data_IF_439791694728
#
_entry.id   IF_439791694728
#
_cell.length_a   1.000
_cell.length_b   1.000
_cell.length_c   1.000
_cell.angle_alpha   90.00
_cell.angle_beta   90.00
_cell.angle_gamma   90.00
#
_symmetry.space_group_name_H-M   'P 1'
#
loop_
_entity.id
_entity.type
_entity.pdbx_description
1 polymer ?
#
# COMPACT_ATOMS: atom_id res chain seq x y z
N UNK A 1 26.21 9.27 16.09
CA UNK A 1 25.66 10.38 15.71
C UNK A 1 24.16 9.91 15.71
N UNK A 2 23.55 10.33 17.01
CA UNK A 2 21.79 9.71 17.48
C UNK A 2 21.23 10.92 17.43
N UNK A 3 20.30 11.12 16.44
CA UNK A 3 19.05 11.91 15.97
C UNK A 3 18.13 11.70 17.34
N UNK A 4 17.20 12.65 18.24
CA UNK A 4 15.95 11.98 19.00
C UNK A 4 14.96 12.90 18.17
N UNK A 5 13.99 12.69 17.84
CA UNK A 5 12.85 12.45 17.31
C UNK A 5 11.50 13.25 18.28
N UNK A 6 10.89 13.68 18.58
CA UNK A 6 9.81 14.14 19.70
C UNK A 6 8.11 13.72 18.65
N UNK A 7 7.79 13.04 19.02
CA UNK A 7 6.42 12.35 18.05
C UNK A 7 5.47 13.09 19.06
N UNK A 8 4.41 13.81 18.45
CA UNK A 8 3.41 14.34 19.27
C UNK A 8 1.89 13.93 18.92
N UNK A 9 0.90 13.73 19.36
CA UNK A 9 -0.30 13.61 19.52
C UNK A 9 -1.24 14.48 18.57
N UNK A 10 -1.55 14.15 17.56
CA UNK A 10 -3.20 14.99 16.92
C UNK A 10 -3.98 14.53 17.80
N UNK A 11 -4.34 15.39 18.97
CA UNK A 11 -5.39 15.21 18.68
C UNK A 11 -5.86 17.04 18.97
N UNK A 12 -7.24 17.13 18.31
CA UNK A 12 -8.04 18.45 18.73
C UNK A 12 -8.60 18.21 19.50
N UNK A 13 -8.65 19.53 20.44
CA UNK A 13 -9.15 19.91 21.72
C UNK A 13 -8.54 19.19 23.57
N UNK A 14 -7.89 20.21 23.84
CA UNK A 14 -7.94 20.49 25.15
C UNK A 14 -7.99 19.26 26.57
N UNK A 15 -7.14 18.82 26.95
CA UNK A 15 -6.79 18.74 28.30
C UNK A 15 -5.50 17.98 28.96
N UNK A 16 -5.04 19.06 29.97
CA UNK A 16 -4.14 18.72 30.43
C UNK A 16 -4.04 17.76 31.49
N UNK A 17 -3.30 16.65 31.15
CA UNK A 17 -2.56 15.20 31.89
C UNK A 17 -1.68 14.68 31.34
N UNK A 18 -0.51 14.55 31.99
CA UNK A 18 0.59 13.63 31.50
C UNK A 18 0.27 13.41 30.01
N UNK A 19 1.10 14.03 29.23
CA UNK A 19 1.41 13.48 27.61
C UNK A 19 1.96 11.84 27.58
N UNK A 20 1.73 10.52 28.08
CA UNK A 20 1.96 9.20 27.97
C UNK A 20 2.69 9.37 26.47
N UNK A 21 3.89 9.34 26.25
CA UNK A 21 4.92 9.03 24.92
C UNK A 21 4.04 8.10 23.96
N UNK A 22 3.33 8.28 22.78
CA UNK A 22 3.00 8.02 21.85
C UNK A 22 3.59 6.68 21.22
N UNK A 23 3.54 5.57 21.77
CA UNK A 23 4.68 4.66 21.04
C UNK A 23 4.25 3.97 19.73
N UNK A 24 5.16 3.96 19.26
CA UNK A 24 5.23 3.06 17.56
C UNK A 24 5.02 1.70 17.59
N UNK A 25 4.24 1.23 17.19
CA UNK A 25 3.03 0.06 17.25
C UNK A 25 4.32 -0.71 15.71
N UNK A 26 4.24 0.11 14.70
CA UNK A 26 5.08 -1.12 13.91
C UNK A 26 5.97 -0.01 12.94
N UNK A 27 6.90 -0.44 12.16
CA UNK A 27 7.38 0.86 10.91
C UNK A 27 8.09 0.10 9.66
N UNK A 28 7.83 0.49 8.65
CA UNK A 28 7.50 -0.08 7.42
C UNK A 28 9.00 1.12 6.62
N UNK A 29 9.73 0.65 6.05
CA UNK A 29 11.01 1.38 5.38
C UNK A 29 11.15 0.85 3.83
N UNK A 30 11.14 2.13 3.15
CA UNK A 30 11.13 2.52 2.22
C UNK A 30 12.41 3.56 1.29
N UNK A 31 13.59 3.50 1.85
CA UNK A 31 14.44 4.93 1.18
C UNK A 31 13.65 6.23 0.40
N UNK A 32 14.24 7.26 0.68
CA UNK A 32 14.45 7.82 1.96
C UNK A 32 13.78 7.64 2.94
N UNK A 33 12.05 6.95 2.40
CA UNK A 33 11.57 6.95 3.75
C UNK A 33 10.63 5.77 4.68
N UNK A 34 10.57 5.78 6.17
CA UNK A 34 9.98 5.48 6.76
C UNK A 34 8.70 5.95 7.67
N UNK A 35 8.11 5.09 7.14
CA UNK A 35 6.80 5.05 7.94
C UNK A 35 6.64 4.47 9.29
N UNK A 36 5.63 4.96 9.68
CA UNK A 36 5.82 4.58 11.22
C UNK A 36 4.01 4.15 11.39
N UNK A 37 3.83 3.71 12.10
CA UNK A 37 2.38 3.34 12.67
C UNK A 37 2.00 3.40 14.36
N UNK A 38 1.56 4.31 14.63
CA UNK A 38 1.64 4.33 15.79
C UNK A 38 0.62 3.90 16.50
N UNK A 39 0.14 3.80 18.10
CA UNK A 39 -0.55 2.53 19.06
C UNK A 39 -1.99 3.40 18.80
N UNK A 40 -2.02 4.81 18.71
CA UNK A 40 -3.73 5.49 18.52
C UNK A 40 -4.15 4.97 17.23
N UNK A 41 -3.65 4.77 16.43
CA UNK A 41 -4.25 4.42 14.82
C UNK A 41 -3.72 5.47 14.03
N UNK A 42 -3.02 6.27 14.06
CA UNK A 42 -2.08 7.73 13.30
C UNK A 42 -0.90 6.94 12.39
N UNK A 43 -0.13 7.27 11.17
CA UNK A 43 0.36 7.21 10.77
C UNK A 43 1.46 8.39 11.22
N UNK A 44 3.06 8.39 10.59
CA UNK A 44 4.08 9.26 10.59
C UNK A 44 4.75 8.71 9.49
N UNK A 45 5.55 9.91 8.55
CA UNK A 45 6.10 9.79 7.85
C UNK A 45 7.56 10.56 7.68
N UNK A 46 8.55 9.98 8.52
CA UNK A 46 9.84 10.31 8.22
C UNK A 46 10.66 10.23 7.03
N UNK A 47 11.28 11.09 6.45
CA UNK A 47 12.13 11.29 5.44
C UNK A 47 13.68 11.65 5.74
N UNK A 48 14.36 10.88 5.02
CA UNK A 48 15.64 10.87 5.78
C UNK A 48 16.33 11.62 4.36
N UNK A 49 17.41 12.60 4.55
CA UNK A 49 18.26 13.48 3.66
C UNK A 49 19.58 12.76 4.00
N UNK A 50 19.85 12.40 2.73
CA UNK A 50 21.41 11.78 1.94
C UNK A 50 22.25 12.84 2.65
N UNK A 51 22.18 14.01 2.69
CA UNK A 51 23.00 15.32 2.59
C UNK A 51 23.30 15.71 3.72
N UNK A 52 22.47 15.93 4.81
CA UNK A 52 22.84 16.01 5.86
C UNK A 52 22.41 14.73 6.82
N UNK A 53 22.10 14.02 6.82
CA UNK A 53 21.84 12.39 7.61
C UNK A 53 21.52 12.67 8.62
N UNK A 54 20.24 13.28 8.06
CA UNK A 54 19.13 13.19 9.29
C UNK A 54 18.22 13.16 8.83
N UNK A 55 16.90 12.59 9.61
CA UNK A 55 15.50 12.76 9.64
C UNK A 55 14.46 13.71 10.01
N UNK A 56 13.72 14.20 9.47
CA UNK A 56 12.25 14.60 9.34
C UNK A 56 11.22 14.61 9.47
N UNK A 57 10.13 14.91 9.99
CA UNK A 57 9.36 14.30 9.98
C UNK A 57 7.89 15.09 9.13
N UNK A 58 7.49 14.57 8.21
CA UNK A 58 6.80 14.85 7.14
C UNK A 58 5.09 14.29 7.39
N UNK A 59 4.50 15.35 7.88
CA UNK A 59 2.52 14.58 8.28
C UNK A 59 1.79 15.48 7.21
N UNK A 60 1.56 14.17 6.06
CA UNK A 60 0.97 14.89 4.87
C UNK A 60 -0.67 15.28 5.79
N UNK A 61 -1.10 15.62 5.25
CA UNK A 61 -2.66 16.78 5.63
C UNK A 61 -3.53 15.64 5.78
N UNK A 62 -3.34 14.60 4.92
CA UNK A 62 -4.49 13.46 4.66
C UNK A 62 -4.82 12.83 6.23
N UNK A 63 -3.18 12.71 6.69
CA UNK A 63 -3.24 11.95 7.93
C UNK A 63 -3.41 12.64 8.92
N UNK A 64 -3.82 14.33 9.25
CA UNK A 64 -4.18 14.75 10.01
C UNK A 64 -6.15 14.86 10.11
N UNK A 65 -6.45 14.69 8.66
CA UNK A 65 -7.50 14.38 8.44
C UNK A 65 -8.94 13.02 8.56
N UNK A 66 -7.96 11.62 8.54
CA UNK A 66 -8.46 10.48 9.12
C UNK A 66 -9.27 10.48 10.26
N UNK A 67 -10.45 10.66 9.85
CA UNK A 67 -11.50 10.33 10.68
C UNK A 67 -11.27 8.60 11.21
N UNK A 68 -10.72 8.15 10.42
CA UNK A 68 -10.89 6.59 10.24
C UNK A 68 -9.34 6.08 11.11
N UNK A 69 -9.36 5.13 12.01
CA UNK A 69 -8.20 4.36 12.53
C UNK A 69 -7.38 3.57 11.74
N UNK A 70 -6.42 3.46 11.39
CA UNK A 70 -5.49 2.64 10.83
C UNK A 70 -5.06 1.31 11.07
N UNK A 71 -5.69 0.51 11.16
CA UNK A 71 -5.31 -0.95 10.99
C UNK A 71 -3.64 -1.64 10.51
N UNK A 72 -2.99 -1.22 9.61
CA UNK A 72 -2.18 -2.11 8.70
C UNK A 72 -1.69 -0.91 7.88
N UNK A 73 -0.22 -0.73 7.70
CA UNK A 73 0.02 0.07 6.80
C UNK A 73 1.83 -0.58 6.65
N UNK A 74 2.05 -0.21 4.77
CA UNK A 74 3.36 -1.00 4.56
C UNK A 74 3.79 0.46 3.29
N UNK A 75 4.86 0.43 3.33
CA UNK A 75 5.85 1.00 2.13
C UNK A 75 6.09 0.38 1.32
N UNK A 76 5.59 0.25 -0.43
CA UNK A 76 6.20 -0.68 -1.58
C UNK A 76 6.44 -0.08 -2.55
N UNK A 77 7.84 -0.53 -2.42
CA UNK A 77 8.65 -0.01 -3.62
C UNK A 77 8.46 -0.78 -4.97
N UNK A 78 8.79 0.42 -6.16
CA UNK A 78 8.25 -0.52 -7.23
C UNK A 78 9.04 -0.44 -8.24
N UNK A 79 10.40 -1.17 -7.85
CA UNK A 79 11.61 -1.64 -8.22
C UNK A 79 11.59 -2.49 -9.17
N UNK A 80 12.64 -2.10 -10.37
CA UNK A 80 12.09 -3.14 -11.75
C UNK A 80 12.89 -2.50 -13.03
N UNK A 81 13.42 -2.87 -13.91
CA UNK A 81 13.48 -2.60 -15.53
C UNK A 81 12.35 -1.64 -15.98
N UNK A 82 10.95 -2.58 -15.00
CA UNK A 82 9.78 -2.22 -15.25
C UNK A 82 8.94 -1.84 -14.05
N UNK A 83 8.87 -0.58 -13.84
CA UNK A 83 8.18 -0.61 -12.61
C UNK A 83 6.64 -0.77 -13.17
N UNK A 84 5.78 -1.93 -12.32
CA UNK A 84 4.88 -2.83 -12.45
C UNK A 84 3.38 -2.11 -12.29
N UNK A 85 3.48 -1.17 -11.06
CA UNK A 85 2.38 -0.44 -11.06
C UNK A 85 2.33 0.90 -11.96
N UNK A 86 3.24 1.49 -12.15
CA UNK A 86 2.91 2.41 -13.44
C UNK A 86 2.62 1.89 -14.60
N UNK A 87 2.86 0.84 -15.12
CA UNK A 87 2.48 -0.04 -16.10
C UNK A 87 0.94 -0.39 -16.46
N UNK A 88 0.37 0.02 -15.03
CA UNK A 88 -1.30 -0.26 -14.92
C UNK A 88 -2.13 0.96 -15.16
N UNK A 89 -1.10 2.32 -15.23
CA UNK A 89 -1.75 3.60 -15.11
C UNK A 89 -2.43 3.89 -16.73
N UNK A 90 -3.44 4.96 -16.27
CA UNK A 90 -3.96 5.24 -17.74
C UNK A 90 -3.49 5.59 -18.62
N UNK A 91 -2.29 6.50 -18.30
CA UNK A 91 -1.00 7.05 -19.30
C UNK A 91 -0.03 6.35 -19.84
N UNK A 92 0.13 5.15 -19.29
CA UNK A 92 1.24 4.04 -19.41
C UNK A 92 1.49 4.52 -21.36
N UNK A 93 0.71 4.51 -21.78
CA UNK A 93 1.03 4.25 -23.24
C UNK A 93 1.62 5.73 -23.82
N UNK A 94 1.45 7.03 -22.97
CA UNK A 94 1.93 8.14 -23.59
C UNK A 94 3.55 8.03 -22.97
N UNK A 95 3.71 7.52 -22.62
CA UNK A 95 5.23 7.37 -21.84
C UNK A 95 6.12 6.28 -22.59
N UNK A 96 5.27 5.64 -23.53
CA UNK A 96 6.00 3.77 -24.34
C UNK A 96 6.38 4.19 -25.81
N UNK A 97 5.76 5.81 -26.21
CA UNK A 97 5.87 5.84 -27.29
C UNK A 97 7.37 7.10 -27.62
N UNK A 98 8.25 5.99 -28.08
CA UNK A 98 9.73 6.56 -29.42
C UNK A 98 10.46 7.99 -28.82
N UNK A 99 10.86 7.56 -27.50
CA UNK A 99 11.84 8.29 -27.29
C UNK A 99 12.90 8.43 -28.23
N UNK A 100 12.89 9.17 -29.79
CA UNK A 100 13.95 8.98 -30.70
C UNK A 100 15.33 9.90 -29.65
N UNK A 101 16.44 9.63 -29.77
CA UNK A 101 17.13 10.26 -28.91
C UNK A 101 17.51 11.68 -29.65
N UNK A 102 16.90 12.54 -29.27
CA UNK A 102 17.31 13.88 -29.56
C UNK A 102 17.64 14.53 -28.70
N UNK A 103 19.01 14.72 -29.03
CA UNK A 103 20.61 15.32 -28.53
C UNK A 103 20.14 16.80 -28.26
N UNK A 104 20.29 17.04 -26.67
CA UNK A 104 20.48 18.80 -26.16
C UNK A 104 19.12 18.92 -25.70
N UNK A 105 19.28 18.99 -24.11
CA UNK A 105 18.32 19.97 -23.40
C UNK A 105 17.91 19.53 -22.43
N UNK A 106 18.54 19.82 -20.60
CA UNK A 106 18.01 19.44 -19.76
C UNK A 106 16.52 19.68 -19.41
N UNK A 107 15.92 18.70 -19.49
CA UNK A 107 14.52 18.87 -18.89
C UNK A 107 13.89 18.08 -17.73
N UNK A 108 14.03 18.33 -16.57
CA UNK A 108 14.01 17.51 -15.46
C UNK A 108 13.02 16.85 -15.55
N UNK A 109 13.26 15.37 -15.96
CA UNK A 109 12.20 14.10 -15.92
C UNK A 109 11.38 14.50 -14.62
N UNK A 110 9.97 14.74 -14.42
CA UNK A 110 9.38 15.39 -13.34
C UNK A 110 9.43 13.90 -12.27
N UNK A 111 10.20 14.40 -11.10
CA UNK A 111 10.81 13.17 -10.39
C UNK A 111 9.36 12.46 -9.60
N UNK A 112 8.78 11.19 -10.76
CA UNK A 112 7.73 10.35 -10.95
C UNK A 112 8.58 9.30 -9.25
N UNK A 113 8.02 9.37 -8.33
CA UNK A 113 7.96 8.46 -7.19
C UNK A 113 7.60 7.03 -7.89
N UNK A 114 8.40 5.84 -7.53
CA UNK A 114 8.51 4.55 -7.54
C UNK A 114 8.01 4.36 -5.92
N UNK A 115 7.46 5.21 -5.14
CA UNK A 115 7.36 5.04 -3.70
C UNK A 115 5.74 4.60 -3.62
N UNK A 116 5.13 3.35 -3.24
CA UNK A 116 3.48 3.73 -2.62
C UNK A 116 3.55 3.65 -1.33
N UNK A 117 2.53 4.03 -0.76
CA UNK A 117 2.12 3.82 0.97
C UNK A 117 0.74 2.91 0.49
N UNK A 118 0.82 1.63 1.42
CA UNK A 118 -0.45 1.16 1.64
C UNK A 118 -1.25 1.09 2.48
N UNK A 119 -2.06 1.38 3.00
CA UNK A 119 -2.86 1.44 4.14
C UNK A 119 -4.11 1.15 4.04
N UNK A 120 -4.46 -0.26 5.44
CA UNK A 120 -5.96 -0.45 5.74
C UNK A 120 -6.59 0.09 6.43
N UNK A 121 -7.26 0.55 6.69
CA UNK A 121 -8.75 1.03 7.87
C UNK A 121 -8.81 0.02 8.64
N UNK A 122 -9.86 0.51 10.07
CA UNK A 122 -10.19 -0.89 10.50
C UNK A 122 -11.69 -0.73 10.16
N UNK A 123 -12.01 -0.28 8.98
CA UNK A 123 -13.24 -0.32 8.67
C UNK A 123 -12.91 -2.08 7.64
N UNK A 124 -11.68 -2.01 7.30
CA UNK A 124 -11.29 -2.84 6.05
C UNK A 124 -11.15 -2.41 4.86
N UNK A 125 -11.21 -0.98 4.43
CA UNK A 125 -11.21 -0.16 3.49
C UNK A 125 -9.20 -0.27 3.20
N UNK A 126 -9.28 -0.74 1.88
CA UNK A 126 -7.57 -0.46 1.73
C UNK A 126 -7.40 0.40 0.61
N UNK A 127 -6.37 1.09 1.10
CA UNK A 127 -6.28 2.51 0.09
C UNK A 127 -4.64 2.39 -0.68
N UNK A 128 -4.17 2.71 -1.55
CA UNK A 128 -2.72 2.91 -2.09
C UNK A 128 -2.85 4.69 -2.08
N UNK A 129 -1.28 5.48 -1.97
CA UNK A 129 -1.13 6.47 -1.94
C UNK A 129 0.44 6.76 -2.65
N UNK A 130 0.43 7.52 -3.18
CA UNK A 130 1.83 8.16 -4.06
C UNK A 130 3.00 8.84 -2.51
N UNK A 131 3.73 8.53 -2.49
CA UNK A 131 4.98 9.14 -1.28
C UNK A 131 5.54 9.85 -2.51
N UNK A 132 5.94 11.09 -2.07
CA UNK A 132 5.65 12.07 -1.06
C UNK A 132 4.40 12.63 -1.06
N UNK A 133 3.52 12.88 -1.87
CA UNK A 133 2.18 13.88 -2.73
C UNK A 133 0.76 13.11 -2.06
N UNK A 134 1.16 11.76 -1.39
CA UNK A 134 -0.52 11.39 -0.40
C UNK A 134 -1.31 11.14 -1.30
N UNK A 135 -1.33 11.42 -2.84
CA UNK A 135 -2.27 11.37 -3.94
C UNK A 135 -2.68 9.79 -3.60
N UNK A 136 -4.32 9.82 -3.37
CA UNK A 136 -4.68 8.26 -3.45
C UNK A 136 -4.58 8.17 -5.11
N UNK A 137 -4.35 6.48 -5.33
CA UNK A 137 -4.44 5.97 -6.77
C UNK A 137 -4.87 4.73 -7.17
N UNK A 138 -5.80 4.42 -5.61
CA UNK A 138 -6.21 2.98 -5.57
C UNK A 138 -7.17 2.93 -4.30
N UNK A 139 -8.37 2.32 -4.51
CA UNK A 139 -8.81 2.15 -3.31
C UNK A 139 -9.82 0.96 -3.08
N UNK A 140 -10.56 -0.15 -2.68
CA UNK A 140 -11.56 -0.75 -1.91
C UNK A 140 -11.74 -0.98 -1.16
N UNK A 141 -12.95 -0.95 -0.91
CA UNK A 141 -14.04 -0.94 0.73
C UNK A 141 -13.92 -1.96 1.73
N UNK A 142 -13.76 -3.40 0.84
CA UNK A 142 -14.24 -4.50 1.59
C UNK A 142 -12.93 -5.32 1.52
N UNK A 143 -11.87 -5.35 1.64
CA UNK A 143 -10.57 -6.06 1.74
C UNK A 143 -10.72 -7.08 2.71
N UNK A 144 -11.27 -7.16 3.66
CA UNK A 144 -11.69 -8.14 4.57
C UNK A 144 -12.27 -9.10 4.63
N UNK A 145 -13.58 -9.06 3.48
CA UNK A 145 -13.94 -9.85 2.45
C UNK A 145 -13.22 -11.57 2.07
N UNK A 146 -12.28 -10.87 1.68
CA UNK A 146 -11.11 -11.54 0.66
C UNK A 146 -11.85 -12.49 -0.64
N UNK A 147 -12.64 -10.79 -1.18
CA UNK A 147 -13.04 -11.22 -2.35
C UNK A 147 -12.20 -11.97 -3.89
N UNK A 148 -12.43 -12.72 -4.02
CA UNK A 148 -11.89 -13.09 -5.68
C UNK A 148 -10.71 -12.61 -6.15
N UNK A 149 -11.72 -11.03 -6.75
CA UNK A 149 -10.75 -10.15 -7.32
C UNK A 149 -11.04 -8.69 -6.92
N UNK A 150 -10.34 -7.91 -6.44
CA UNK A 150 -9.97 -6.48 -6.08
C UNK A 150 -9.83 -5.32 -7.18
N UNK A 151 -10.83 -4.58 -7.40
CA UNK A 151 -10.56 -3.57 -8.48
C UNK A 151 -10.95 -2.14 -7.61
N UNK A 152 -10.42 -1.21 -8.46
CA UNK A 152 -10.51 0.43 -8.04
C UNK A 152 -11.82 0.46 -7.89
N UNK A 153 -12.46 0.71 -6.84
CA UNK A 153 -13.39 1.25 -6.38
C UNK A 153 -13.57 2.69 -6.78
N UNK A 154 -12.76 3.87 -6.65
CA UNK A 154 -12.75 5.38 -7.93
C UNK A 154 -13.09 4.53 -9.04
N UNK A 155 -12.95 3.54 -10.06
CA UNK A 155 -13.73 3.15 -11.09
C UNK A 155 -14.75 2.87 -11.65
N UNK A 156 -15.71 2.70 -10.15
CA UNK A 156 -16.90 2.31 -10.24
C UNK A 156 -18.01 3.74 -10.19
N UNK A 157 -18.82 3.98 -11.00
CA UNK A 157 -19.66 4.63 -10.53
C UNK A 157 -21.03 3.39 -10.10
N UNK A 158 -21.16 3.40 -8.88
CA UNK A 158 -22.00 2.61 -8.52
C UNK A 158 -22.61 2.68 -7.35
N UNK A 159 -23.84 3.79 -7.10
CA UNK A 159 -24.69 3.39 -6.26
C UNK A 159 -25.54 2.41 -4.77
N UNK A 160 -24.40 1.64 -4.44
CA UNK A 160 -25.14 0.63 -3.75
C UNK A 160 -24.52 0.01 -1.66
N UNK A 161 -24.90 1.37 -1.54
CA UNK A 161 -24.40 1.15 0.44
C UNK A 161 -25.00 -0.15 0.69
N UNK A 162 -24.92 -1.30 1.04
CA UNK A 162 -25.19 -2.21 1.84
C UNK A 162 -24.20 -1.76 3.28
N UNK A 163 -24.94 -0.95 4.55
CA UNK A 163 -24.74 -1.18 5.54
C UNK A 163 -24.79 -2.67 6.21
N UNK A 164 -24.09 -3.32 6.76
CA UNK A 164 -23.53 -4.17 7.71
C UNK A 164 -23.28 -3.75 8.90
N UNK A 165 -24.40 -3.26 9.96
CA UNK A 165 -24.11 -3.44 11.47
C UNK A 165 -23.65 -4.46 12.04
N UNK A 166 -22.44 -4.84 12.86
CA UNK A 166 -22.68 -5.62 13.63
C UNK A 166 -21.83 -5.35 14.92
N UNK A 167 -21.74 -5.96 15.64
CA UNK A 167 -21.80 -5.79 17.02
C UNK A 167 -20.13 -6.19 17.84
N UNK A 168 -20.22 -5.25 18.87
CA UNK A 168 -18.82 -5.35 19.22
C UNK A 168 -18.45 -6.07 20.16
N UNK A 169 -17.76 -7.17 19.24
CA UNK A 169 -16.93 -8.15 20.04
C UNK A 169 -15.90 -8.94 19.06
N UNK A 170 -14.72 -8.54 19.37
CA UNK A 170 -13.86 -8.53 18.28
C UNK A 170 -13.63 -8.58 16.68
N UNK A 171 -14.04 -7.20 16.18
CA UNK A 171 -14.06 -6.98 14.83
C UNK A 171 -13.09 -7.18 13.61
N UNK A 172 -12.96 -8.70 12.84
CA UNK A 172 -12.28 -8.73 11.79
C UNK A 172 -11.23 -7.61 11.61
N UNK A 173 -10.07 -7.71 11.85
CA UNK A 173 -9.30 -6.35 11.27
C UNK A 173 -7.75 -6.88 10.10
N UNK A 174 -7.13 -6.27 9.58
CA UNK A 174 -6.20 -6.78 9.22
C UNK A 174 -4.81 -6.36 10.04
N UNK A 175 -3.88 -7.14 10.73
CA UNK A 175 -3.38 -6.73 11.70
C UNK A 175 -1.38 -6.42 11.27
N UNK A 176 -1.46 -6.69 9.93
CA UNK A 176 -0.37 -7.24 9.16
C UNK A 176 -0.57 -6.88 8.02
N UNK A 177 0.22 -6.21 7.07
CA UNK A 177 0.08 -5.62 5.61
C UNK A 177 1.29 -5.92 4.91
N UNK A 178 1.77 -6.38 3.72
CA UNK A 178 3.03 -6.66 3.04
C UNK A 178 2.36 -6.29 1.66
N UNK A 179 3.47 -5.93 0.87
CA UNK A 179 3.24 -5.91 -0.38
C UNK A 179 4.60 -5.97 -1.06
N UNK A 180 4.83 -7.16 -2.23
CA UNK A 180 6.40 -7.29 -2.61
C UNK A 180 6.29 -7.85 -3.73
N UNK A 181 7.35 -7.95 -4.34
CA UNK A 181 7.64 -8.31 -5.69
C UNK A 181 9.41 -8.92 -5.88
N UNK A 182 9.05 -10.12 -5.86
CA UNK A 182 10.10 -10.63 -5.85
C UNK A 182 11.19 -10.71 -7.53
N UNK A 183 12.45 -11.34 -7.36
CA UNK A 183 12.89 -11.03 -9.03
C UNK A 183 12.29 -11.92 -9.93
N UNK A 184 13.01 -11.56 -11.26
CA UNK A 184 12.92 -12.63 -12.12
C UNK A 184 11.78 -11.55 -13.25
N UNK A 185 11.87 -12.50 -14.56
CA UNK A 185 11.49 -11.48 -15.99
C UNK A 185 9.77 -11.36 -16.01
N UNK A 186 9.50 -12.37 -15.53
CA UNK A 186 7.81 -12.29 -15.16
C UNK A 186 7.34 -11.75 -13.81
N UNK A 187 7.93 -11.55 -12.87
CA UNK A 187 7.86 -11.62 -11.27
C UNK A 187 6.99 -10.50 -11.56
N UNK A 188 5.34 -10.72 -10.55
CA UNK A 188 4.42 -9.59 -9.99
C UNK A 188 4.59 -9.34 -8.82
N UNK A 189 3.86 -8.07 -8.23
CA UNK A 189 3.59 -7.89 -7.01
C UNK A 189 2.72 -8.66 -6.80
N UNK A 190 2.77 -9.06 -4.92
CA UNK A 190 2.14 -9.51 -4.18
C UNK A 190 1.69 -8.69 -3.10
N UNK A 191 0.10 -8.47 -2.95
CA UNK A 191 -0.47 -7.87 -1.72
C UNK A 191 -1.10 -9.28 -0.73
N UNK A 192 -0.06 -8.87 0.85
CA UNK A 192 -0.38 -10.04 1.34
C UNK A 192 -1.28 -8.93 2.93
N UNK A 193 -2.44 -9.53 3.74
CA UNK A 193 -2.87 -9.34 4.26
C UNK A 193 -3.00 -10.33 5.75
N UNK A 194 -2.69 -9.80 6.91
CA UNK A 194 -3.40 -11.04 7.69
C UNK A 194 -3.83 -10.31 8.83
N UNK A 195 -4.71 -11.11 9.28
CA UNK A 195 -6.08 -10.84 9.95
C UNK A 195 -5.87 -11.28 10.92
N UNK A 196 -6.98 -10.79 12.08
CA UNK A 196 -6.19 -11.39 13.78
C UNK A 196 -7.11 -12.97 14.03
N UNK A 197 -8.05 -13.05 13.03
CA UNK A 197 -8.51 -14.10 13.47
C UNK A 197 -7.73 -15.58 12.64
N UNK A 198 -6.23 -15.27 12.10
CA UNK A 198 -5.80 -16.16 11.44
C UNK A 198 -5.55 -16.19 9.67
N UNK A 199 -6.40 -15.40 9.51
CA UNK A 199 -6.83 -15.64 7.91
C UNK A 199 -5.61 -14.93 7.16
N UNK A 200 -5.00 -15.73 6.50
CA UNK A 200 -4.00 -15.25 5.22
C UNK A 200 -4.30 -14.79 4.40
N UNK A 201 -4.53 -13.39 3.52
CA UNK A 201 -4.84 -13.18 2.22
C UNK A 201 -4.04 -13.06 1.43
N UNK A 202 -4.09 -13.16 0.44
CA UNK A 202 -2.71 -13.09 -0.40
C UNK A 202 -3.39 -13.16 -1.87
N UNK A 203 -2.89 -11.64 -2.55
CA UNK A 203 -3.08 -11.55 -4.06
C UNK A 203 -1.89 -11.54 -4.83
N UNK A 204 -1.82 -11.32 -6.25
CA UNK A 204 -0.89 -11.14 -6.91
C UNK A 204 -1.22 -10.13 -7.60
N UNK A 205 -1.09 -8.86 -8.26
CA UNK A 205 -1.50 -7.88 -8.99
C UNK A 205 -1.39 -8.74 -10.44
N UNK A 206 -2.07 -7.95 -11.56
CA UNK A 206 -1.98 -8.09 -12.85
C UNK A 206 -2.45 -6.63 -13.65
N UNK A 207 -2.30 -6.62 -14.79
CA UNK A 207 -2.78 -5.38 -15.34
C UNK A 207 -3.69 -5.86 -16.47
N UNK A 208 -4.90 -5.17 -16.04
CA UNK A 208 -6.11 -5.46 -16.75
C UNK A 208 -5.85 -4.45 -18.09
N UNK A 209 -5.47 -5.53 -19.30
CA UNK A 209 -6.23 -3.82 -20.79
C UNK A 209 -6.93 -4.45 -21.32
N UNK A 210 -8.37 -3.58 -20.50
CA UNK A 210 -9.37 -3.99 -20.90
C UNK A 210 -9.38 -3.81 -22.53
N UNK A 211 -10.23 -4.12 -23.33
CA UNK A 211 -10.90 -3.42 -24.91
C UNK A 211 -11.76 -2.15 -24.75
N UNK A 212 -12.18 -1.66 -23.21
CA UNK A 212 -13.38 -0.92 -22.74
C UNK A 212 -12.66 0.40 -23.17
N UNK A 213 -12.04 0.98 -23.93
CA UNK A 213 -12.00 2.53 -24.21
C UNK A 213 -11.93 2.66 -26.04
N UNK A 214 -12.36 2.23 -26.56
CA UNK A 214 -12.49 2.51 -28.59
C UNK A 214 -14.33 3.80 -28.49
N UNK A 215 -14.46 3.91 -27.38
CA UNK A 215 -15.69 4.85 -27.45
C UNK A 215 -14.75 6.38 -27.17
N UNK A 216 -14.20 7.01 -28.21
CA UNK A 216 -13.74 8.62 -28.13
C UNK A 216 -14.43 9.30 -26.87
N UNK A 217 -13.38 9.61 -25.86
CA UNK A 217 -14.14 10.24 -24.69
C UNK A 217 -13.96 11.97 -25.56
N UNK A 218 -14.71 12.43 -26.30
CA UNK A 218 -14.77 13.63 -27.45
C UNK A 218 -15.28 14.78 -26.02
N UNK A 219 -14.64 14.44 -25.31
CA UNK A 219 -14.67 16.18 -24.41
C UNK A 219 -13.88 17.16 -24.54
N UNK A 220 -13.80 17.14 -26.20
CA UNK A 220 -12.97 18.49 -26.21
C UNK A 220 -13.81 19.87 -25.17
N UNK A 221 -13.43 20.00 -24.19
CA UNK A 221 -13.74 21.46 -23.85
C UNK A 221 -12.65 22.39 -24.23
N UNK A 222 -13.27 23.49 -24.82
CA UNK A 222 -12.21 24.52 -25.36
C UNK A 222 -12.08 25.49 -23.99
N UNK A 223 -10.87 26.39 -24.26
CA UNK A 223 -10.25 27.47 -22.99
C UNK A 223 -10.32 27.62 -21.98
N UNK A 224 -9.85 27.51 -21.32
CA UNK A 224 -8.99 27.40 -20.03
C UNK A 224 -10.45 27.97 -18.90
N UNK A 225 -10.25 26.99 -18.04
CA UNK A 225 -10.31 27.50 -16.53
C UNK A 225 -9.19 26.68 -15.53
N UNK A 226 -8.65 26.92 -14.55
CA UNK A 226 -7.38 26.05 -13.93
C UNK A 226 -8.49 25.82 -12.46
N UNK A 227 -9.20 25.17 -12.94
CA UNK A 227 -9.56 24.52 -11.70
C UNK A 227 -9.27 23.63 -10.64
N UNK A 228 -8.67 24.39 -9.61
CA UNK A 228 -8.21 24.23 -8.75
C UNK A 228 -8.91 22.15 -7.44
N UNK A 229 -8.48 21.18 -7.82
CA UNK A 229 -9.04 20.16 -6.85
C UNK A 229 -9.99 19.38 -7.33
N UNK A 230 -9.93 18.82 -8.57
CA UNK A 230 -10.97 17.55 -8.01
C UNK A 230 -10.25 16.13 -7.85
N UNK A 231 -10.16 15.69 -6.61
CA UNK A 231 -9.67 14.45 -5.31
C UNK A 231 -9.77 13.61 -6.15
N UNK A 232 -10.53 12.89 -7.52
CA UNK A 232 -11.24 11.73 -8.12
C UNK A 232 -10.61 10.96 -9.37
N UNK A 233 -9.18 11.28 -9.27
CA UNK A 233 -8.37 10.89 -10.40
C UNK A 233 -7.68 9.37 -10.11
N UNK A 234 -8.63 8.50 -9.95
CA UNK A 234 -8.04 6.70 -10.35
C UNK A 234 -6.85 6.97 -11.28
N UNK A 235 -5.60 6.34 -10.83
CA UNK A 235 -4.17 6.76 -11.59
C UNK A 235 -4.34 5.23 -12.11
N UNK A 236 -4.22 4.00 -11.49
CA UNK A 236 -3.99 2.60 -11.45
C UNK A 236 -5.23 2.11 -12.27
N UNK A 237 -5.86 2.23 -12.83
CA UNK A 237 -7.34 2.07 -13.57
C UNK A 237 -7.13 0.75 -13.96
N UNK A 238 -6.26 0.21 -14.43
CA UNK A 238 -5.67 -1.33 -15.18
C UNK A 238 -5.20 -2.02 -14.21
N UNK A 239 -4.87 -1.60 -13.10
CA UNK A 239 -4.45 -2.68 -11.67
C UNK A 239 -5.39 -2.99 -11.51
N UNK A 240 -5.10 -4.68 -10.92
CA UNK A 240 -5.94 -5.48 -10.40
C UNK A 240 -5.38 -6.45 -9.49
N UNK A 241 -6.43 -6.95 -8.71
CA UNK A 241 -5.50 -8.43 -7.39
C UNK A 241 -6.03 -9.15 -7.38
N UNK A 242 -6.09 -10.54 -7.98
CA UNK A 242 -6.52 -11.76 -8.13
C UNK A 242 -6.06 -12.25 -6.52
N UNK A 243 -7.30 -13.02 -5.78
CA UNK A 243 -6.55 -13.60 -5.00
C UNK A 243 -6.31 -15.31 -4.74
N UNK A 244 -5.26 -15.70 -4.53
CA UNK A 244 -4.28 -16.83 -4.55
C UNK A 244 -4.84 -17.29 -2.93
N UNK A 245 -5.35 -18.82 -3.54
CA UNK A 245 -5.15 -19.77 -2.18
C UNK A 245 -3.74 -20.20 -2.39
N UNK A 246 -3.34 -20.22 -0.54
CA UNK A 246 -2.33 -20.06 0.19
C UNK A 246 -2.98 -21.13 1.22
N UNK A 247 -2.51 -22.38 1.00
CA UNK A 247 -3.02 -23.28 2.05
C UNK A 247 -2.32 -23.22 3.11
N UNK A 248 -2.59 -22.37 4.51
CA UNK A 248 -2.01 -21.61 5.30
C UNK A 248 -2.65 -21.90 6.38
N UNK A 249 -3.08 -23.01 7.48
CA UNK A 249 -4.00 -23.03 8.48
C UNK A 249 -2.96 -22.32 9.87
N UNK A 250 -3.52 -20.95 10.06
CA UNK A 250 -3.18 -20.45 11.53
C UNK A 250 -4.30 -20.32 12.39
N UNK A 251 -4.15 -21.51 13.12
CA UNK A 251 -5.15 -21.30 14.19
C UNK A 251 -4.55 -20.42 14.97
N UNK A 252 -4.36 -18.63 15.39
CA UNK A 252 -4.09 -18.42 16.91
C UNK A 252 -4.81 -17.14 16.59
N UNK A 253 -5.32 -16.47 17.58
CA UNK A 253 -5.59 -15.02 18.57
C UNK A 253 -4.63 -14.34 18.49
N UNK A 254 -4.29 -13.75 17.16
CA UNK A 254 -3.48 -12.89 16.78
C UNK A 254 -3.26 -11.31 17.74
N UNK A 255 -4.41 -11.18 18.30
CA UNK A 255 -4.73 -9.70 19.22
C UNK A 255 -3.47 -9.90 20.05
N UNK A 256 -2.64 -10.91 20.64
CA UNK A 256 -1.69 -10.71 21.75
C UNK A 256 -0.34 -10.67 21.29
N UNK A 257 -0.07 -10.29 20.19
CA UNK A 257 1.12 -10.82 19.27
C UNK A 257 2.16 -9.16 19.05
N UNK A 258 2.43 -8.28 19.79
CA UNK A 258 3.25 -7.14 19.20
C UNK A 258 4.46 -7.06 17.78
N UNK A 259 4.62 -8.26 17.11
CA UNK A 259 5.65 -8.30 16.79
C UNK A 259 4.95 -8.65 14.86
N UNK A 260 5.72 -7.86 14.01
CA UNK A 260 5.67 -8.94 12.75
C UNK A 260 6.00 -9.87 12.32
N UNK A 261 5.16 -10.75 11.77
CA UNK A 261 4.84 -12.19 11.33
C UNK A 261 5.35 -12.20 9.71
N UNK A 262 4.85 -11.46 8.98
CA UNK A 262 5.38 -11.38 7.24
C UNK A 262 6.96 -11.07 7.42
N UNK A 263 8.04 -12.08 7.03
CA UNK A 263 9.15 -11.81 6.95
C UNK A 263 9.36 -12.02 5.52
N UNK A 264 9.40 -11.32 4.79
CA UNK A 264 10.21 -11.44 3.25
C UNK A 264 11.43 -11.51 3.41
N UNK A 265 11.99 -12.61 2.42
CA UNK A 265 13.32 -12.95 1.97
C UNK A 265 13.28 -13.25 0.54
N UNK A 266 14.71 -12.98 0.04
CA UNK A 266 15.08 -13.21 -1.58
C UNK A 266 16.61 -14.40 -1.66
N UNK A 267 16.90 -14.42 -0.65
CA UNK A 267 18.09 -15.45 -0.85
C UNK A 267 18.32 -16.56 0.60
N UNK A 268 17.08 -17.56 0.93
CA UNK A 268 17.34 -18.53 1.34
C UNK A 268 17.40 -20.15 1.35
N UNK A 269 18.79 -20.60 1.24
CA UNK A 269 19.11 -21.65 0.11
C UNK A 269 18.52 -21.94 -1.00
N UNK A 270 19.11 -20.32 -1.63
CA UNK A 270 18.99 -20.13 -3.21
C UNK A 270 17.47 -20.14 -3.70
N UNK A 271 16.51 -19.86 -3.02
CA UNK A 271 14.93 -19.53 -2.94
C UNK A 271 14.67 -17.93 -2.40
N UNK A 272 13.87 -17.51 -3.11
CA UNK A 272 12.74 -16.48 -2.83
C UNK A 272 11.64 -16.65 -1.79
N UNK A 273 10.78 -15.88 -0.99
CA UNK A 273 9.93 -16.28 -0.21
C UNK A 273 9.46 -15.22 0.79
N UNK A 274 8.37 -15.78 1.51
CA UNK A 274 8.17 -15.04 3.20
C UNK A 274 8.26 -16.45 4.09
N UNK A 275 8.34 -15.55 5.29
CA UNK A 275 8.52 -16.86 6.47
C UNK A 275 7.36 -16.05 7.07
N UNK A 276 6.60 -16.61 7.60
CA UNK A 276 5.23 -16.63 8.39
C UNK A 276 5.62 -17.01 9.89
N UNK A 277 5.79 -16.04 10.60
CA UNK A 277 6.52 -16.91 12.23
C UNK A 277 4.85 -16.44 13.02
N UNK A 278 5.26 -17.51 14.65
CA UNK A 278 3.82 -18.09 14.82
C UNK A 278 3.87 -19.44 15.92
N UNK A 279 3.23 -19.62 16.47
CA UNK A 279 3.38 -20.99 17.08
C UNK A 279 3.21 -22.34 16.03
N UNK A 280 3.14 -21.99 14.70
CA UNK A 280 3.21 -22.58 13.69
C UNK A 280 3.78 -21.92 12.25
N UNK A 281 5.22 -21.78 12.56
CA UNK A 281 6.18 -20.96 11.65
C UNK A 281 5.51 -21.93 10.49
N UNK A 282 5.75 -20.98 9.14
CA UNK A 282 5.85 -21.31 7.88
C UNK A 282 6.42 -20.61 6.92
N UNK A 283 7.36 -21.90 6.08
CA UNK A 283 7.68 -21.20 5.25
C UNK A 283 7.68 -21.31 3.89
N UNK A 284 7.03 -20.19 3.02
CA UNK A 284 6.34 -20.32 1.78
C UNK A 284 7.33 -19.70 0.41
N UNK A 285 7.88 -20.94 0.05
CA UNK A 285 8.66 -20.53 -1.05
C UNK A 285 8.25 -20.13 -2.55
N UNK A 286 8.55 -19.48 -3.37
CA UNK A 286 8.43 -19.03 -4.47
C UNK A 286 9.65 -19.87 -5.29
N UNK A 287 8.69 -20.66 -6.11
CA UNK A 287 8.88 -22.23 -7.31
C UNK A 287 8.36 -21.96 -8.21
N UNK A 288 9.01 -21.82 -9.45
CA UNK A 288 8.30 -21.13 -10.88
C UNK A 288 7.47 -20.49 -10.78
N UNK A 289 7.40 -19.66 -9.53
CA UNK A 289 6.43 -18.09 -10.28
C UNK A 289 5.20 -18.80 -8.78
N UNK A 290 5.08 -20.20 -8.07
CA UNK A 290 4.07 -20.58 -7.27
C UNK A 290 4.91 -20.61 -5.88
N UNK A 291 3.53 -20.21 -4.78
CA UNK A 291 4.05 -20.48 -4.07
C UNK A 291 3.63 -22.40 -3.46
N UNK A 292 5.12 -22.58 -2.56
CA UNK A 292 5.16 -23.47 -2.05
C UNK A 292 4.95 -23.93 -0.84
N UNK A 293 4.12 -24.31 0.28
CA UNK A 293 4.03 -23.98 1.68
C UNK A 293 4.59 -25.24 2.21
N UNK A 294 5.61 -24.60 3.62
CA UNK A 294 6.43 -25.53 4.24
C UNK A 294 6.04 -25.32 5.53
N UNK A 295 5.75 -26.22 6.40
CA UNK A 295 5.80 -25.88 7.79
C UNK A 295 7.15 -26.17 8.15
#
# INVERSE_FOLDING_TARGET
>A
MTQELNFTAHSSESSSSSSEPLGVASASIADPYVLLKMVDGTIQLLVGDHSTCALSISVPSIFTSLSEKISACTLYRDRGPEPWLRKTRSDAWLSSGIAEPVDGGGSSSQEQSDIYCIICYESGKLEIFEVPSFRCVFSVESFLSGEALLVDAKGRQDDTKVSLKKEAADSIRVVELAMHRWSGQFSRPFLFGLLNDGTFLCYHAYCYEGLESNVKDNSFSPAGSVDLASASDSRLKNLRFRRISVDITLREDISSLARPRITIFNNVGGYEGLFLSGTRPVWVMVCRQRFRVHP
#
